data_IF_706524049971
#
_entry.id   IF_706524049971
#
_cell.length_a   1.000
_cell.length_b   1.000
_cell.length_c   1.000
_cell.angle_alpha   90.00
_cell.angle_beta   90.00
_cell.angle_gamma   90.00
#
_symmetry.space_group_name_H-M   'P 1'
#
loop_
_entity.id
_entity.type
_entity.pdbx_description
1 polymer ?
#
# COMPACT_ATOMS: atom_id res chain seq x y z
N UNK A 1 -15.15 -45.42 -28.08
CA UNK A 1 -14.77 -43.65 -28.40
C UNK A 1 -13.42 -44.22 -29.33
N UNK A 2 -13.80 -43.33 -30.23
CA UNK A 2 -12.62 -43.36 -30.90
C UNK A 2 -11.17 -42.25 -30.80
N UNK A 3 -10.04 -43.12 -30.88
CA UNK A 3 -9.21 -42.71 -30.43
C UNK A 3 -8.87 -41.17 -30.09
N UNK A 4 -8.69 -40.72 -31.39
CA UNK A 4 -8.60 -39.20 -31.90
C UNK A 4 -9.42 -38.48 -30.23
N UNK A 5 -10.37 -39.05 -30.49
CA UNK A 5 -11.48 -38.12 -29.24
C UNK A 5 -10.35 -37.53 -27.71
N UNK A 6 -9.73 -38.57 -27.67
CA UNK A 6 -9.14 -38.85 -26.27
C UNK A 6 -7.77 -38.20 -26.62
N UNK A 7 -6.68 -37.84 -27.85
CA UNK A 7 -5.83 -36.85 -28.08
C UNK A 7 -6.82 -35.10 -28.10
N UNK A 8 -7.48 -35.18 -28.38
CA UNK A 8 -8.03 -34.07 -28.83
C UNK A 8 -8.40 -33.45 -27.18
N UNK A 9 -9.20 -34.29 -26.24
CA UNK A 9 -9.43 -33.51 -24.86
C UNK A 9 -8.42 -33.32 -24.17
N UNK A 10 -7.31 -34.19 -24.35
CA UNK A 10 -5.92 -34.09 -23.70
C UNK A 10 -5.11 -32.47 -24.34
N UNK A 11 -5.35 -32.61 -25.54
CA UNK A 11 -4.81 -31.61 -25.88
C UNK A 11 -5.50 -30.32 -25.47
N UNK A 12 -6.30 -30.37 -25.73
CA UNK A 12 -7.36 -28.96 -25.16
C UNK A 12 -7.45 -28.99 -23.70
N UNK A 13 -7.10 -29.71 -22.84
CA UNK A 13 -6.86 -29.68 -20.72
C UNK A 13 -5.59 -29.07 -21.41
N UNK A 14 -4.63 -29.75 -21.38
CA UNK A 14 -2.97 -29.13 -21.18
C UNK A 14 -3.64 -27.20 -22.12
N UNK A 15 -3.94 -27.37 -23.01
CA UNK A 15 -4.05 -25.84 -23.37
C UNK A 15 -4.46 -24.82 -22.44
N UNK A 16 -5.75 -25.07 -21.50
CA UNK A 16 -6.45 -24.55 -20.69
C UNK A 16 -5.80 -24.46 -19.69
N UNK A 17 -5.43 -25.35 -19.28
CA UNK A 17 -4.07 -25.53 -17.28
C UNK A 17 -2.96 -24.68 -17.99
N UNK A 18 -2.51 -24.49 -19.51
CA UNK A 18 -1.21 -23.77 -19.73
C UNK A 18 -1.70 -22.34 -19.62
N UNK A 19 -2.99 -22.15 -20.38
CA UNK A 19 -3.01 -20.13 -20.41
C UNK A 19 -3.49 -19.88 -18.77
N UNK A 20 -4.21 -21.02 -17.76
CA UNK A 20 -4.28 -20.79 -16.67
C UNK A 20 -3.15 -19.94 -15.89
N UNK A 21 -1.64 -21.49 -16.08
CA UNK A 21 -0.58 -20.75 -15.94
C UNK A 21 -0.44 -19.84 -15.60
N UNK A 22 -0.08 -19.46 -17.23
CA UNK A 22 0.45 -18.23 -17.68
C UNK A 22 -0.29 -16.78 -17.19
N UNK A 23 -1.63 -16.73 -16.90
CA UNK A 23 -2.19 -15.85 -16.28
C UNK A 23 -2.05 -15.87 -14.81
N UNK A 24 -1.30 -16.74 -13.86
CA UNK A 24 -1.55 -16.58 -12.83
C UNK A 24 -0.04 -15.86 -12.52
N UNK A 25 1.14 -16.72 -13.28
CA UNK A 25 2.68 -15.81 -13.30
C UNK A 25 2.45 -14.26 -13.53
N UNK A 26 1.71 -14.14 -14.59
CA UNK A 26 1.06 -12.68 -15.05
C UNK A 26 0.84 -11.63 -13.75
N UNK A 27 -0.24 -12.15 -13.11
CA UNK A 27 -0.59 -11.54 -11.84
C UNK A 27 0.51 -11.14 -11.11
N UNK A 28 1.25 -12.60 -10.80
CA UNK A 28 2.13 -12.62 -10.04
C UNK A 28 3.58 -11.28 -9.84
N UNK A 29 4.27 -11.56 -11.40
CA UNK A 29 4.82 -10.96 -11.82
C UNK A 29 4.52 -9.44 -12.04
N UNK A 30 3.86 -8.71 -12.12
CA UNK A 30 2.45 -7.27 -11.65
C UNK A 30 2.83 -7.20 -10.35
N UNK A 31 2.78 -7.98 -9.34
CA UNK A 31 3.48 -7.89 -7.90
C UNK A 31 4.65 -7.78 -7.58
N UNK A 32 4.85 -8.28 -8.11
CA UNK A 32 6.88 -8.51 -8.02
C UNK A 32 7.40 -7.22 -8.68
N UNK A 33 7.17 -6.54 -9.59
CA UNK A 33 7.89 -5.53 -10.09
C UNK A 33 6.82 -4.33 -9.10
N UNK A 34 5.72 -4.39 -8.84
CA UNK A 34 5.67 -3.41 -8.15
C UNK A 34 6.06 -2.89 -6.47
N UNK A 35 6.13 -4.36 -5.97
CA UNK A 35 6.98 -4.28 -4.90
C UNK A 35 8.61 -3.76 -5.01
N UNK A 36 9.08 -4.48 -6.32
CA UNK A 36 10.75 -4.20 -6.16
C UNK A 36 10.92 -2.83 -6.84
N UNK A 37 9.91 -1.94 -7.50
CA UNK A 37 10.01 -0.83 -7.77
C UNK A 37 9.89 0.23 -6.63
N UNK A 38 9.02 0.09 -5.61
CA UNK A 38 8.64 0.79 -4.38
C UNK A 38 9.82 0.79 -3.02
N UNK A 39 10.48 -0.66 -3.55
CA UNK A 39 11.34 -1.11 -2.06
C UNK A 39 12.76 -0.56 -2.47
N UNK A 40 13.01 -0.19 -3.60
CA UNK A 40 14.22 0.92 -3.91
C UNK A 40 14.37 1.83 -3.51
N UNK A 41 15.23 2.05 -2.66
CA UNK A 41 15.39 3.63 -1.34
C UNK A 41 16.14 4.51 -2.99
N UNK A 42 15.13 5.30 -3.18
CA UNK A 42 16.25 6.47 -4.37
C UNK A 42 16.84 7.12 -3.76
N UNK A 43 17.05 7.88 -2.62
CA UNK A 43 17.90 8.62 -1.80
C UNK A 43 17.92 7.78 -0.40
N UNK A 44 19.29 8.06 -0.59
CA UNK A 44 20.61 7.35 0.54
C UNK A 44 20.40 7.96 1.57
N UNK A 45 19.76 8.13 2.54
CA UNK A 45 19.56 8.91 4.18
C UNK A 45 20.80 8.45 4.83
N UNK A 46 21.78 9.28 5.97
CA UNK A 46 23.19 9.13 6.35
C UNK A 46 23.04 9.50 7.61
N UNK A 47 23.77 9.13 8.76
CA UNK A 47 23.36 9.72 10.18
C UNK A 47 21.82 9.85 10.47
N UNK A 48 21.89 10.88 11.79
CA UNK A 48 20.61 11.49 11.71
C UNK A 48 19.96 12.65 10.62
N UNK A 49 18.99 12.51 10.13
CA UNK A 49 18.25 13.39 9.29
C UNK A 49 17.27 13.67 9.41
N UNK A 50 17.26 15.39 10.24
CA UNK A 50 16.12 15.75 10.63
C UNK A 50 14.85 16.36 10.00
N UNK A 51 15.44 16.67 8.39
CA UNK A 51 14.76 17.25 7.40
C UNK A 51 13.54 15.64 6.79
N UNK A 52 12.18 15.95 6.65
CA UNK A 52 11.02 15.66 7.13
C UNK A 52 11.13 15.24 5.20
N UNK A 53 11.41 16.31 4.58
CA UNK A 53 10.83 16.02 2.78
C UNK A 53 11.68 15.52 2.13
N UNK A 54 13.00 14.58 3.01
CA UNK A 54 14.05 13.55 2.25
C UNK A 54 13.06 12.33 2.52
N UNK A 55 12.34 11.78 3.36
CA UNK A 55 11.89 10.70 4.02
C UNK A 55 10.72 10.38 2.64
N UNK A 56 10.43 11.66 2.09
CA UNK A 56 8.89 11.66 1.05
C UNK A 56 9.39 10.52 -0.60
N UNK A 57 10.49 10.70 -0.33
CA UNK A 57 11.05 9.76 -1.98
C UNK A 57 11.58 8.37 -1.72
N UNK A 58 11.48 7.91 -0.27
CA UNK A 58 11.52 6.73 0.00
C UNK A 58 10.72 6.03 0.62
N UNK A 59 9.64 7.05 0.96
CA UNK A 59 8.88 6.44 2.19
C UNK A 59 7.09 7.11 1.41
N UNK A 60 7.29 7.13 0.41
CA UNK A 60 5.72 8.41 0.39
C UNK A 60 4.49 7.99 1.00
N UNK A 61 4.05 6.70 0.99
CA UNK A 61 2.55 6.77 1.90
C UNK A 61 2.54 7.13 3.12
N UNK A 62 4.09 6.68 3.85
CA UNK A 62 4.34 7.10 5.33
C UNK A 62 4.24 8.80 5.17
N UNK A 63 5.05 8.86 4.49
CA UNK A 63 5.20 10.90 4.35
C UNK A 63 3.82 11.30 4.44
N UNK A 64 2.95 11.15 3.13
CA UNK A 64 1.99 11.09 3.37
C UNK A 64 0.66 11.59 4.21
N UNK A 65 0.73 9.84 4.98
CA UNK A 65 0.08 9.22 5.83
C UNK A 65 0.53 10.88 7.37
N UNK A 66 1.93 10.95 7.19
CA UNK A 66 2.18 11.67 8.23
C UNK A 66 1.60 13.41 8.21
N UNK A 67 1.60 13.51 6.63
CA UNK A 67 1.57 15.21 6.25
C UNK A 67 -0.22 15.25 6.63
N UNK A 68 -1.20 14.07 6.23
CA UNK A 68 -2.30 14.70 7.02
C UNK A 68 -2.70 14.99 8.07
N UNK A 69 -1.90 14.75 9.45
CA UNK A 69 -1.97 14.86 10.58
C UNK A 69 -1.80 16.66 10.55
N UNK A 70 -1.09 17.52 9.25
CA UNK A 70 -1.12 18.87 9.39
C UNK A 70 -3.00 19.74 9.50
N UNK A 71 -4.06 18.88 9.25
CA UNK A 71 -5.43 18.84 9.12
C UNK A 71 -5.69 18.58 10.58
N UNK A 72 -6.04 19.84 11.22
CA UNK A 72 -6.56 19.72 12.54
C UNK A 72 -8.54 20.19 13.02
N UNK A 73 -8.74 19.82 11.75
CA UNK A 73 -10.69 19.66 11.57
C UNK A 73 -10.93 18.84 12.50
N UNK A 74 -10.80 18.11 12.50
CA UNK A 74 -11.36 16.56 12.80
C UNK A 74 -11.82 17.31 14.18
N UNK A 75 -13.48 16.84 14.84
CA UNK A 75 -13.81 16.98 15.74
C UNK A 75 -14.88 15.98 15.68
N UNK A 76 -14.82 15.04 16.83
CA UNK A 76 -15.93 13.82 17.80
C UNK A 76 -16.32 14.60 19.25
N UNK A 77 -17.58 13.74 19.51
CA UNK A 77 -18.26 13.66 20.81
C UNK A 77 -17.09 14.09 21.84
N UNK A 78 -16.29 12.88 22.11
CA UNK A 78 -15.32 13.24 23.21
C UNK A 78 -14.15 13.58 22.74
N UNK A 79 -13.42 13.82 21.62
CA UNK A 79 -11.85 14.43 21.10
C UNK A 79 -11.89 15.15 19.81
N UNK A 80 -10.78 15.86 19.70
CA UNK A 80 -10.73 16.39 17.93
C UNK A 80 -9.09 16.42 18.10
N UNK A 81 -8.84 16.94 16.71
CA UNK A 81 -7.44 16.83 16.36
C UNK A 81 -7.31 18.77 16.56
N UNK A 82 -8.67 19.22 16.33
CA UNK A 82 -8.82 20.83 17.04
C UNK A 82 -8.52 21.43 18.09
N UNK A 83 -7.33 22.60 18.16
CA UNK A 83 -6.57 23.58 19.40
C UNK A 83 -8.01 24.02 19.95
N UNK A 84 -8.23 23.37 21.45
CA UNK A 84 -9.22 23.96 22.12
C UNK A 84 -9.05 24.21 23.72
N UNK A 85 -9.68 25.55 24.31
CA UNK A 85 -9.19 25.73 25.72
C UNK A 85 -10.01 24.61 26.39
N UNK A 86 -9.32 23.80 26.83
CA UNK A 86 -10.18 22.82 27.67
C UNK A 86 -10.36 23.22 29.02
N UNK A 87 -9.52 24.59 29.73
CA UNK A 87 -9.95 24.95 31.02
C UNK A 87 -10.90 25.93 30.90
N UNK A 88 -11.20 26.78 30.02
CA UNK A 88 -12.19 27.64 30.05
C UNK A 88 -14.07 26.60 30.12
N UNK A 89 -13.41 25.42 29.52
CA UNK A 89 -14.99 24.20 29.43
C UNK A 89 -14.86 23.80 30.68
N UNK A 90 -13.60 23.83 31.45
CA UNK A 90 -13.76 22.33 32.42
C UNK A 90 -12.93 23.69 33.77
N UNK A 91 -13.61 24.65 34.21
CA UNK A 91 -12.90 25.59 35.53
C UNK A 91 -12.27 24.36 36.43
N UNK A 92 -13.44 23.30 37.13
CA UNK A 92 -12.94 22.87 38.17
C UNK A 92 -11.48 21.71 38.19
N UNK A 93 -10.86 22.20 36.87
CA UNK A 93 -9.54 21.31 36.45
C UNK A 93 -8.28 22.16 37.10
N UNK A 94 -8.54 23.23 37.74
CA UNK A 94 -7.64 23.84 38.17
C UNK A 94 -7.38 24.18 40.00
#
# INVERSE_FOLDING_TARGET
MKPWVGWLLFAVTVGVVFLLGMLAASITQRRAEIASVMNNKKVVITGIEPRNEIFAENYPREYESWAMTADTSFQSEFNGSSAVDVLAQRPEMV
#
